data_IF_654668656323
#
_entry.id   IF_654668656323
#
_cell.length_a   1.000
_cell.length_b   1.000
_cell.length_c   1.000
_cell.angle_alpha   90.00
_cell.angle_beta   90.00
_cell.angle_gamma   90.00
#
_symmetry.space_group_name_H-M   'P 1'
#
loop_
_entity.id
_entity.type
_entity.pdbx_description
1 polymer ?
#
# COMPACT_ATOMS: atom_id res chain seq x y z
N UNK A 1 -13.20 -19.29 -10.45
CA UNK A 1 -13.31 -18.01 -9.68
C UNK A 1 -12.97 -16.92 -10.25
N UNK A 2 -13.70 -15.59 -10.34
CA UNK A 2 -13.00 -15.30 -11.13
C UNK A 2 -12.27 -13.31 -9.83
N UNK A 3 -11.33 -13.60 -10.19
CA UNK A 3 -10.78 -12.46 -9.82
C UNK A 3 -11.33 -11.13 -10.38
N UNK A 4 -12.05 -10.12 -9.89
CA UNK A 4 -12.66 -9.05 -10.07
C UNK A 4 -11.54 -7.93 -10.92
N UNK A 5 -10.41 -8.06 -11.15
CA UNK A 5 -9.41 -7.27 -11.77
C UNK A 5 -8.40 -6.77 -10.42
N UNK A 6 -8.93 -7.46 -8.86
CA UNK A 6 -8.27 -6.26 -8.13
C UNK A 6 -7.18 -7.15 -7.73
N UNK A 7 -6.47 -6.40 -7.21
CA UNK A 7 -4.57 -6.93 -7.09
C UNK A 7 -4.39 -6.16 -5.55
N UNK A 8 -4.21 -7.73 -4.86
CA UNK A 8 -3.96 -6.96 -3.04
C UNK A 8 -2.81 -6.76 -2.82
N UNK A 9 -2.90 -5.45 -2.51
CA UNK A 9 -1.08 -5.08 -2.12
C UNK A 9 -1.41 -4.35 -0.47
N UNK A 10 0.23 -4.17 0.14
CA UNK A 10 0.12 -4.04 1.78
C UNK A 10 0.89 -3.49 1.77
N UNK A 11 0.63 -2.12 3.25
CA UNK A 11 1.03 -1.21 3.41
C UNK A 11 2.71 -1.09 3.78
N UNK A 12 3.28 -0.62 2.68
CA UNK A 12 4.77 -0.76 3.04
C UNK A 12 5.27 0.60 3.37
N UNK A 13 4.56 2.06 3.15
CA UNK A 13 4.93 2.84 3.54
C UNK A 13 3.60 4.29 3.77
N UNK A 14 4.15 5.20 5.16
CA UNK A 14 3.02 6.46 5.75
C UNK A 14 3.97 7.06 5.73
N UNK A 15 3.87 7.83 4.78
CA UNK A 15 4.87 9.65 5.22
C UNK A 15 3.49 10.91 5.62
N UNK A 16 4.03 11.74 6.33
CA UNK A 16 3.10 13.29 6.16
C UNK A 16 4.19 13.88 5.90
N UNK A 17 3.28 14.56 4.81
CA UNK A 17 3.87 15.91 3.95
C UNK A 17 3.68 17.51 5.04
N UNK A 18 4.11 18.41 4.05
CA UNK A 18 4.77 19.69 5.01
C UNK A 18 2.75 20.36 4.98
N UNK A 19 2.52 19.86 3.69
CA UNK A 19 0.92 20.25 3.95
C UNK A 19 -0.42 19.53 4.36
N UNK A 20 -0.24 18.70 5.38
CA UNK A 20 -0.63 17.74 6.61
C UNK A 20 -1.05 16.45 5.73
N UNK A 21 -0.82 16.50 4.29
CA UNK A 21 -1.30 15.19 3.68
C UNK A 21 -0.77 14.02 4.41
N UNK A 22 -1.60 13.19 4.20
CA UNK A 22 -1.06 11.78 4.43
C UNK A 22 -0.97 10.94 3.11
N UNK A 23 0.52 10.44 2.83
CA UNK A 23 0.76 9.67 1.47
C UNK A 23 0.65 7.89 2.31
N UNK A 24 0.06 7.29 1.29
CA UNK A 24 -0.18 5.57 1.57
C UNK A 24 0.47 5.46 0.70
N UNK A 25 1.95 4.20 0.85
CA UNK A 25 2.24 3.53 -0.64
C UNK A 25 1.53 1.94 -0.05
N UNK A 26 1.03 1.28 -1.29
CA UNK A 26 0.69 -0.27 -0.94
C UNK A 26 1.76 -0.72 -2.11
N UNK A 27 2.08 -1.85 -1.83
CA UNK A 27 3.10 -2.63 -2.72
C UNK A 27 2.62 -3.88 -2.64
N UNK A 28 2.58 -4.97 -3.75
CA UNK A 28 2.43 -6.22 -4.29
C UNK A 28 3.69 -6.87 -3.71
N UNK A 29 3.29 -8.44 -3.17
CA UNK A 29 4.35 -9.07 -2.78
C UNK A 29 5.36 -9.32 -3.02
N UNK A 30 5.81 -8.86 -4.18
CA UNK A 30 6.85 -9.00 -5.12
C UNK A 30 7.91 -7.83 -5.02
N UNK A 31 7.08 -6.50 -4.39
CA UNK A 31 7.46 -5.26 -4.49
C UNK A 31 7.43 -4.02 -5.86
N UNK A 32 7.17 -5.53 -6.74
CA UNK A 32 7.17 -4.64 -8.51
C UNK A 32 6.33 -3.81 -9.04
N UNK A 33 4.93 -3.62 -7.86
CA UNK A 33 4.15 -2.55 -8.12
C UNK A 33 3.79 -2.12 -7.23
N UNK A 34 3.34 -0.72 -7.56
CA UNK A 34 2.70 0.28 -5.83
C UNK A 34 1.42 0.92 -5.92
N UNK A 35 0.76 1.10 -5.38
CA UNK A 35 -0.40 1.79 -5.25
C UNK A 35 -0.07 3.30 -4.05
N UNK A 36 -0.59 4.41 -4.77
CA UNK A 36 -0.19 5.36 -3.76
C UNK A 36 -1.57 6.05 -3.47
N UNK A 37 -2.03 6.41 -2.54
CA UNK A 37 -2.95 7.16 -2.41
C UNK A 37 -2.84 8.19 -1.28
N UNK A 38 -3.55 9.02 -1.68
CA UNK A 38 -2.86 10.17 -0.72
C UNK A 38 -4.39 10.63 0.03
N UNK A 39 -4.09 11.20 1.40
CA UNK A 39 -5.39 11.67 2.17
C UNK A 39 -5.33 12.99 3.05
N UNK A 40 -5.92 13.61 2.60
CA UNK A 40 -6.42 14.81 3.08
C UNK A 40 -6.49 14.91 4.84
N UNK A 41 -6.22 16.04 5.36
CA UNK A 41 -6.50 16.18 6.79
C UNK A 41 -8.19 15.81 7.02
N UNK A 42 -9.01 16.40 6.77
CA UNK A 42 -9.98 16.02 6.96
C UNK A 42 -10.57 14.77 6.63
N UNK A 43 -9.94 13.68 5.82
CA UNK A 43 -10.00 12.23 5.47
C UNK A 43 -9.35 11.24 6.64
N UNK A 44 -8.32 11.90 7.14
CA UNK A 44 -7.40 11.28 7.85
C UNK A 44 -8.37 10.55 8.98
N UNK A 45 -9.01 11.17 9.65
CA UNK A 45 -9.60 10.89 10.58
C UNK A 45 -11.02 10.09 10.38
N UNK A 46 -11.19 9.72 9.59
CA UNK A 46 -12.56 9.10 8.85
C UNK A 46 -12.33 7.58 8.00
N UNK A 47 -10.88 7.74 7.62
CA UNK A 47 -10.77 6.66 6.72
C UNK A 47 -10.10 5.75 7.52
N UNK A 48 -10.30 4.51 7.45
CA UNK A 48 -9.66 2.84 8.21
C UNK A 48 -8.55 2.49 7.51
N UNK A 49 -7.55 2.60 7.67
CA UNK A 49 -6.28 2.54 6.90
C UNK A 49 -6.14 1.09 7.24
N UNK A 50 -6.30 -0.28 6.58
CA UNK A 50 -6.14 -1.48 6.51
C UNK A 50 -4.84 -1.98 6.39
N UNK A 51 -3.76 -3.13 6.83
CA UNK A 51 -2.48 -3.64 6.57
C UNK A 51 -2.66 -3.80 4.93
N UNK A 52 -3.69 -4.16 4.48
CA UNK A 52 -4.06 -4.56 2.75
C UNK A 52 -5.20 -3.98 1.91
N UNK A 53 -4.99 -3.97 0.70
CA UNK A 53 -5.93 -2.88 0.33
C UNK A 53 -5.87 -3.67 -1.11
N UNK A 54 -7.33 -3.51 -2.27
CA UNK A 54 -7.05 -4.05 -3.58
C UNK A 54 -7.15 -2.69 -4.22
N UNK A 55 -6.46 -2.78 -5.43
CA UNK A 55 -6.52 -1.91 -5.96
C UNK A 55 -7.00 -2.74 -7.78
N UNK A 56 -7.03 -1.44 -8.86
CA UNK A 56 -7.70 -1.88 -10.12
C UNK A 56 -5.83 -2.13 -10.77
N UNK A 57 -5.43 -3.38 -11.30
CA UNK A 57 -4.13 -3.29 -11.87
C UNK A 57 -3.52 -1.85 -12.64
N UNK A 58 -4.25 -1.75 -13.37
CA UNK A 58 -4.39 -0.48 -14.51
C UNK A 58 -4.09 1.17 -13.10
N UNK A 59 -4.14 0.89 -12.18
CA UNK A 59 -3.83 2.28 -10.90
C UNK A 59 -2.62 1.95 -10.43
N UNK A 60 -1.92 0.79 -10.42
CA UNK A 60 -0.58 0.45 -9.93
C UNK A 60 0.42 0.85 -10.94
N UNK A 61 1.84 1.53 -9.80
CA UNK A 61 2.99 2.36 -10.75
C UNK A 61 3.97 0.74 -11.00
N UNK A 62 4.91 0.58 -11.93
CA UNK A 62 5.60 -0.45 -11.62
C UNK A 62 7.03 0.92 -10.41
N UNK A 63 7.50 -0.55 -10.16
CA UNK A 63 8.74 -0.02 -9.48
C UNK A 63 9.93 -0.62 -10.30
N UNK A 64 10.52 0.60 -10.66
CA UNK A 64 11.98 -0.05 -10.96
C UNK A 64 13.31 0.00 -10.79
N UNK A 65 13.29 0.59 -9.54
CA UNK A 65 14.24 0.66 -8.62
C UNK A 65 14.58 -0.87 -8.60
N UNK A 66 15.92 -1.53 -8.26
CA UNK A 66 15.84 -2.88 -7.43
C UNK A 66 15.78 -2.84 -6.27
N UNK A 67 16.66 -1.57 -5.73
CA UNK A 67 16.67 -1.66 -4.54
C UNK A 67 15.16 -1.22 -2.98
N UNK A 68 14.38 -0.79 -4.68
CA UNK A 68 13.07 -0.28 -3.57
C UNK A 68 11.99 -1.22 -3.70
N UNK A 69 12.02 -2.08 -4.67
CA UNK A 69 11.79 -3.44 -4.86
C UNK A 69 12.10 -4.15 -3.93
N UNK A 70 13.47 -4.66 -3.47
CA UNK A 70 13.84 -5.59 -2.61
C UNK A 70 12.97 -4.78 -1.01
N UNK A 71 13.29 -3.74 -0.69
CA UNK A 71 12.17 -3.02 0.28
C UNK A 71 11.34 -3.24 0.69
N UNK A 72 10.36 -3.27 -0.54
CA UNK A 72 9.15 -3.16 -0.57
C UNK A 72 8.73 -4.26 -0.46
N UNK A 73 9.42 -5.33 -0.60
CA UNK A 73 9.02 -7.06 -0.63
C UNK A 73 9.10 -7.23 0.66
N UNK A 74 10.29 -6.68 1.15
CA UNK A 74 10.51 -7.20 3.11
C UNK A 74 9.58 -6.52 4.00
N UNK A 75 9.37 -5.33 3.63
CA UNK A 75 8.33 -4.51 4.09
C UNK A 75 6.96 -5.31 4.35
N UNK A 76 6.40 -5.71 2.77
CA UNK A 76 5.12 -6.90 3.01
C UNK A 76 5.30 -7.81 3.64
N UNK A 77 6.48 -8.55 3.28
CA UNK A 77 6.40 -9.63 4.43
C UNK A 77 6.88 -9.46 5.78
N UNK A 78 7.08 -8.47 6.18
CA UNK A 78 7.14 -8.03 7.80
C UNK A 78 5.54 -7.75 8.02
N UNK A 79 4.98 -6.92 7.46
CA UNK A 79 3.00 -6.71 7.51
C UNK A 79 2.71 -7.68 7.66
N UNK A 80 3.20 -8.46 6.40
CA UNK A 80 1.82 -10.07 6.40
C UNK A 80 1.92 -10.42 7.83
N UNK A 81 3.04 -11.13 7.96
CA UNK A 81 3.65 -11.48 9.12
C UNK A 81 3.12 -10.96 10.72
N UNK A 82 3.05 -9.83 10.60
CA UNK A 82 2.57 -9.06 12.31
C UNK A 82 0.82 -8.76 11.95
N UNK A 83 -0.06 -8.65 10.43
CA UNK A 83 -1.29 -8.12 10.51
C UNK A 83 -2.24 -9.48 9.64
N UNK A 84 -3.34 -9.12 9.95
CA UNK A 84 -4.27 -9.57 8.87
C UNK A 84 -4.83 -8.36 7.55
N UNK A 85 -5.00 -8.83 6.66
CA UNK A 85 -5.11 -7.69 5.44
C UNK A 85 -6.41 -6.91 6.16
N UNK A 86 -7.00 -6.76 7.05
CA UNK A 86 -8.69 -5.95 7.23
C UNK A 86 -8.16 -5.54 8.80
N UNK A 87 -6.84 -5.89 8.90
CA UNK A 87 -6.26 -5.31 10.85
C UNK A 87 -6.00 -3.81 10.26
N UNK A 88 -6.56 -3.13 11.12
CA UNK A 88 -6.21 -1.71 10.98
C UNK A 88 -4.60 -1.37 11.28
N UNK A 89 -4.15 -0.41 11.01
CA UNK A 89 -2.86 -0.61 10.93
C UNK A 89 -2.18 1.29 10.95
#
# INVERSE_FOLDING_TARGET
MTDDGGQRLWLVERTYTDRDLVVLVYATPDGRRRYRRELSPSMVGRTTVTAATQADPDDLEAVDDPETRQRYADEVDRVRASHGPDESI
#
